data_IF_535131398487
#
_entry.id   IF_535131398487
#
_cell.length_a   1.000
_cell.length_b   1.000
_cell.length_c   1.000
_cell.angle_alpha   90.00
_cell.angle_beta   90.00
_cell.angle_gamma   90.00
#
_symmetry.space_group_name_H-M   'P 1'
#
loop_
_entity.id
_entity.type
_entity.pdbx_description
1 polymer ?
#
# COMPACT_ATOMS: atom_id res chain seq x y z
N UNK A 1 -5.89 10.61 -21.47
CA UNK A 1 -5.33 11.36 -20.35
C UNK A 1 -3.72 11.37 -20.24
N UNK A 2 -3.36 12.87 -19.99
CA UNK A 2 -1.62 12.63 -19.96
C UNK A 2 -0.99 12.22 -19.10
N UNK A 3 -1.62 11.72 -17.91
CA UNK A 3 -0.95 10.90 -16.69
C UNK A 3 -0.46 9.97 -16.70
N UNK A 4 -1.65 8.73 -17.79
CA UNK A 4 -1.64 7.40 -18.50
C UNK A 4 -0.28 7.27 -19.36
N UNK A 5 0.31 8.78 -19.69
CA UNK A 5 1.46 8.71 -20.77
C UNK A 5 2.74 8.59 -20.07
N UNK A 6 2.58 8.77 -18.61
CA UNK A 6 3.91 9.22 -17.63
C UNK A 6 4.36 7.94 -17.60
N UNK A 7 3.85 6.27 -16.90
CA UNK A 7 4.57 5.63 -17.19
C UNK A 7 5.22 5.31 -18.19
N UNK A 8 4.55 5.50 -19.31
CA UNK A 8 5.40 4.93 -20.63
C UNK A 8 6.52 5.86 -20.97
N UNK A 9 6.35 7.03 -21.46
CA UNK A 9 6.98 7.77 -21.67
C UNK A 9 8.09 8.50 -20.96
N UNK A 10 8.22 8.21 -19.35
CA UNK A 10 9.57 8.57 -18.70
C UNK A 10 9.65 7.35 -17.32
N UNK A 11 8.72 6.28 -17.49
CA UNK A 11 8.93 5.02 -16.51
C UNK A 11 10.23 4.27 -16.96
N UNK A 12 11.18 4.65 -18.18
CA UNK A 12 12.15 3.36 -18.48
C UNK A 12 13.24 2.93 -17.15
N UNK A 13 13.28 4.19 -16.81
CA UNK A 13 13.90 3.75 -14.94
C UNK A 13 13.40 3.54 -13.75
N UNK A 14 12.10 3.49 -14.01
CA UNK A 14 11.70 3.10 -12.15
C UNK A 14 11.84 1.64 -12.16
N UNK A 15 11.72 1.29 -11.34
CA UNK A 15 11.98 -0.29 -10.66
C UNK A 15 11.17 0.10 -9.61
N UNK A 16 10.60 -1.61 -9.49
CA UNK A 16 10.00 -2.03 -7.95
C UNK A 16 10.58 -1.60 -7.24
N UNK A 17 9.82 -1.42 -5.52
CA UNK A 17 10.71 -1.75 -4.32
C UNK A 17 10.65 -2.90 -3.96
N UNK A 18 12.41 -3.15 -3.68
CA UNK A 18 12.59 -4.03 -3.52
C UNK A 18 11.61 -5.52 -2.66
N UNK A 19 11.07 -6.60 -3.17
CA UNK A 19 10.17 -7.26 -1.97
C UNK A 19 8.54 -7.02 -3.09
N UNK A 20 8.00 -6.01 -3.21
CA UNK A 20 6.92 -5.64 -3.61
C UNK A 20 6.73 -6.74 -4.64
N UNK A 21 7.08 -7.22 -5.51
CA UNK A 21 6.37 -8.43 -6.33
C UNK A 21 6.42 -9.42 -5.33
N UNK A 22 7.39 -10.03 -4.85
CA UNK A 22 7.23 -11.36 -3.24
C UNK A 22 6.16 -11.03 -2.80
N UNK A 23 5.98 -10.03 -2.61
CA UNK A 23 4.92 -10.33 -1.24
C UNK A 23 3.37 -10.05 -2.06
N UNK A 24 3.05 -9.57 -3.15
CA UNK A 24 2.27 -9.25 -3.79
C UNK A 24 1.59 -10.78 -4.47
N UNK A 25 2.98 -11.25 -4.67
CA UNK A 25 2.47 -13.05 -5.56
C UNK A 25 2.07 -13.65 -4.21
N UNK A 26 2.87 -13.31 -2.93
CA UNK A 26 2.43 -14.11 -1.86
C UNK A 26 0.79 -14.69 -1.94
N UNK A 27 0.20 -13.01 -1.92
CA UNK A 27 -0.98 -12.33 -1.29
C UNK A 27 -2.02 -13.18 -2.25
N UNK A 28 -1.69 -13.45 -4.09
CA UNK A 28 -2.02 -13.53 -4.90
C UNK A 28 -2.46 -15.86 -4.50
N UNK A 29 -1.56 -15.75 -4.39
CA UNK A 29 -1.65 -17.48 -4.24
C UNK A 29 -2.18 -18.03 -3.05
N UNK A 30 -1.73 -17.11 -1.91
CA UNK A 30 -2.59 -17.80 -0.91
C UNK A 30 -4.23 -17.22 -1.29
N UNK A 31 -4.59 -16.40 -1.85
CA UNK A 31 -6.05 -15.97 -1.51
C UNK A 31 -6.60 -14.91 -0.76
N UNK A 32 -5.38 -14.31 -0.86
CA UNK A 32 -5.59 -13.17 0.58
C UNK A 32 -5.59 -12.00 -0.21
N UNK A 33 -7.47 -11.16 0.69
CA UNK A 33 -7.65 -10.01 0.16
C UNK A 33 -6.78 -8.69 0.16
N UNK A 34 -6.37 -8.14 -0.90
CA UNK A 34 -5.95 -7.08 -0.97
C UNK A 34 -6.26 -5.55 -1.60
N UNK A 35 -5.92 -4.47 -1.27
CA UNK A 35 -6.63 -3.88 -2.49
C UNK A 35 -5.17 -2.55 -2.32
N UNK A 36 -5.17 -1.64 -3.68
CA UNK A 36 -4.30 -0.67 -3.74
C UNK A 36 -5.15 0.80 -3.56
N UNK A 37 -4.64 1.44 -2.45
CA UNK A 37 -5.16 2.55 -2.20
C UNK A 37 -4.38 4.24 -2.20
N UNK A 38 -4.10 4.63 -3.77
CA UNK A 38 -3.07 5.47 -4.09
C UNK A 38 -3.94 6.80 -4.29
N UNK A 39 -2.88 7.88 -3.56
CA UNK A 39 -3.20 9.41 -4.45
C UNK A 39 -3.16 9.74 -5.61
N UNK A 40 -2.53 8.97 -6.65
CA UNK A 40 -2.71 8.88 -7.91
C UNK A 40 -4.14 8.94 -8.82
N UNK A 41 -4.26 9.06 -9.93
CA UNK A 41 -5.66 8.50 -11.01
C UNK A 41 -5.61 7.34 -11.20
N UNK A 42 -6.87 6.85 -11.53
CA UNK A 42 -6.24 5.41 -12.24
C UNK A 42 -5.61 5.34 -13.52
N UNK A 43 -5.66 6.52 -14.43
CA UNK A 43 -4.72 6.31 -15.52
C UNK A 43 -3.51 6.48 -15.38
N UNK A 44 -2.36 6.83 -13.87
CA UNK A 44 -1.50 6.87 -13.61
C UNK A 44 -1.05 5.38 -12.65
N UNK A 45 -2.08 4.81 -12.15
CA UNK A 45 -1.11 3.48 -11.25
C UNK A 45 -1.79 2.34 -12.36
N UNK A 46 -2.52 2.28 -13.23
CA UNK A 46 -2.46 1.30 -13.53
C UNK A 46 -1.35 1.46 -15.12
N UNK A 47 -1.28 2.43 -15.65
CA UNK A 47 0.26 2.77 -16.58
C UNK A 47 1.09 2.31 -15.68
N UNK A 48 1.44 2.70 -14.70
CA UNK A 48 2.63 1.83 -13.44
C UNK A 48 2.49 0.41 -13.50
N UNK A 49 1.57 -0.02 -12.91
CA UNK A 49 1.57 -1.31 -13.18
C UNK A 49 2.00 -2.20 -14.21
N UNK A 50 1.45 -1.60 -15.51
CA UNK A 50 1.32 -2.15 -16.85
C UNK A 50 3.11 -2.21 -17.25
N UNK A 51 3.43 -1.15 -16.97
CA UNK A 51 5.37 -0.97 -17.22
C UNK A 51 6.61 -1.73 -16.55
N UNK A 52 5.46 -1.73 -15.32
CA UNK A 52 6.55 -2.77 -14.22
C UNK A 52 6.00 -4.09 -14.05
N UNK A 53 5.01 -4.75 -15.16
CA UNK A 53 4.96 -5.82 -14.78
C UNK A 53 4.25 -6.46 -13.83
N UNK A 54 3.51 -5.97 -12.77
CA UNK A 54 3.13 -6.05 -11.52
C UNK A 54 1.54 -6.39 -11.29
N UNK A 55 1.39 -7.60 -10.18
CA UNK A 55 -0.27 -8.27 -10.13
C UNK A 55 -1.19 -6.86 -9.77
N UNK A 56 -2.14 -6.99 -10.87
CA UNK A 56 -3.07 -5.96 -11.07
C UNK A 56 -4.27 -5.97 -9.62
N UNK A 57 -4.24 -5.15 -8.90
CA UNK A 57 -5.22 -5.56 -8.00
C UNK A 57 -6.57 -5.51 -8.42
N UNK A 58 -7.18 -6.93 -7.70
CA UNK A 58 -8.98 -6.96 -7.55
C UNK A 58 -9.51 -5.68 -7.37
N UNK A 59 -9.30 -4.70 -6.32
CA UNK A 59 -9.84 -3.77 -5.52
C UNK A 59 -8.56 -2.97 -5.09
N UNK A 60 -9.06 -1.54 -6.11
CA UNK A 60 -7.94 -0.71 -6.09
C UNK A 60 -9.36 0.63 -5.68
N UNK A 61 -8.32 2.16 -4.72
CA UNK A 61 -9.08 3.18 -4.74
C UNK A 61 -8.06 4.09 -5.15
N UNK A 62 -8.58 4.91 -5.95
CA UNK A 62 -8.00 5.76 -6.61
C UNK A 62 -7.96 7.12 -6.23
N UNK A 63 -7.52 8.57 -6.27
CA UNK A 63 -7.51 10.06 -5.90
C UNK A 63 -9.48 10.12 -6.34
N UNK A 64 -9.63 9.90 -7.67
CA UNK A 64 -11.25 9.98 -8.42
C UNK A 64 -12.03 9.68 -7.03
N UNK A 65 -12.04 8.55 -6.35
CA UNK A 65 -13.04 7.61 -5.20
C UNK A 65 -13.15 8.58 -4.16
N UNK A 66 -12.38 9.43 -3.84
CA UNK A 66 -12.48 10.33 -2.61
C UNK A 66 -12.57 11.67 -2.36
N UNK A 67 -13.41 12.21 -1.89
CA UNK A 67 -13.47 13.65 -2.13
C UNK A 67 -12.14 14.24 -1.53
N UNK A 68 -11.46 14.11 -0.27
CA UNK A 68 -10.43 14.36 0.39
C UNK A 68 -9.45 13.48 0.58
N UNK A 69 -8.31 14.00 0.07
CA UNK A 69 -6.95 13.06 0.19
C UNK A 69 -6.51 12.95 1.23
N UNK A 70 -5.27 12.12 1.61
CA UNK A 70 -4.49 11.80 2.72
C UNK A 70 -4.02 13.04 2.85
N UNK A 71 -4.13 13.20 4.27
CA UNK A 71 -4.10 12.36 5.77
C UNK A 71 -5.44 12.23 6.26
N UNK A 72 -6.49 12.29 5.01
CA UNK A 72 -8.01 12.24 5.47
C UNK A 72 -8.21 9.94 5.45
N UNK A 73 -9.07 9.50 6.66
CA UNK A 73 -9.01 8.17 6.36
C UNK A 73 -9.86 8.20 5.55
N UNK A 74 -10.65 8.70 4.59
CA UNK A 74 -11.49 8.16 3.81
C UNK A 74 -11.23 6.98 2.83
N UNK A 75 -9.95 7.22 2.30
CA UNK A 75 -9.49 6.08 0.89
C UNK A 75 -9.33 5.01 1.78
N UNK A 76 -8.90 4.60 2.86
CA UNK A 76 -8.59 3.35 3.69
C UNK A 76 -9.82 2.99 4.14
N UNK A 77 -11.13 3.70 4.81
CA UNK A 77 -12.51 3.23 4.91
C UNK A 77 -12.71 2.67 3.83
N UNK A 78 -12.89 3.11 2.73
CA UNK A 78 -13.41 2.59 0.92
C UNK A 78 -12.02 1.52 0.83
N UNK A 79 -11.57 1.38 0.74
CA UNK A 79 -10.34 0.46 0.20
C UNK A 79 -11.10 -0.79 1.79
N UNK A 80 -11.40 -0.60 2.65
CA UNK A 80 -11.73 -1.88 3.52
C UNK A 80 -13.28 -2.26 3.04
N UNK A 81 -14.12 -1.25 2.70
CA UNK A 81 -15.06 -1.94 2.09
C UNK A 81 -15.44 -2.50 0.37
N UNK A 82 -14.54 -1.80 -0.21
CA UNK A 82 -14.28 -2.65 -1.44
C UNK A 82 -13.51 -4.18 -1.40
N UNK A 83 -13.00 -4.24 -0.24
CA UNK A 83 -12.28 -6.09 0.31
C UNK A 83 -13.85 -6.68 1.18
N UNK A 84 -14.71 -6.40 0.96
CA UNK A 84 -16.11 -6.57 2.05
C UNK A 84 -15.57 -7.04 3.42
N UNK A 85 -14.64 -5.87 3.84
CA UNK A 85 -14.43 -6.01 5.31
C UNK A 85 -14.71 -4.92 6.37
N UNK A 86 -16.06 -4.38 5.84
CA UNK A 86 -16.17 -3.75 6.42
C UNK A 86 -16.82 -3.58 8.14
N UNK A 87 -16.62 -4.54 8.64
CA UNK A 87 -16.81 -4.73 10.06
C UNK A 87 -15.34 -5.12 10.91
N UNK A 88 -14.12 -5.25 10.03
CA UNK A 88 -12.87 -5.88 10.30
C UNK A 88 -12.16 -4.92 11.09
N UNK A 89 -11.88 -4.78 12.54
CA UNK A 89 -11.07 -3.58 12.88
C UNK A 89 -9.49 -4.10 13.17
N UNK A 90 -9.23 -5.36 12.19
CA UNK A 90 -7.87 -5.72 12.01
C UNK A 90 -7.26 -5.49 10.79
N UNK A 91 -6.86 -4.21 10.03
CA UNK A 91 -6.24 -4.03 8.64
C UNK A 91 -5.16 -3.36 9.21
N UNK A 92 -4.34 -3.77 7.90
CA UNK A 92 -2.54 -3.32 7.98
C UNK A 92 -2.64 -2.75 6.71
N UNK A 93 -1.96 -1.13 6.75
CA UNK A 93 -1.53 -0.34 5.94
C UNK A 93 -0.27 -0.78 5.39
N UNK A 94 0.38 -0.47 4.49
CA UNK A 94 1.46 -0.42 3.71
C UNK A 94 1.80 0.87 3.04
N UNK A 95 2.91 1.64 3.61
CA UNK A 95 3.12 3.31 3.35
C UNK A 95 4.34 3.34 3.18
N UNK A 96 4.74 4.57 2.34
CA UNK A 96 5.78 5.21 2.40
C UNK A 96 5.85 6.80 2.85
N UNK A 97 4.47 7.26 2.86
CA UNK A 97 4.45 8.75 2.73
C UNK A 97 3.76 8.96 4.52
N UNK A 98 4.37 10.26 5.01
CA UNK A 98 3.75 10.48 6.61
C UNK A 98 2.52 11.00 6.23
N UNK A 99 1.71 11.48 5.28
CA UNK A 99 0.46 11.52 4.68
C UNK A 99 -0.59 10.40 4.73
N UNK A 100 -0.17 9.22 4.37
CA UNK A 100 -0.55 8.35 4.13
C UNK A 100 -0.47 7.46 5.39
N UNK A 101 0.46 7.29 6.20
CA UNK A 101 0.93 6.89 7.39
C UNK A 101 -0.05 7.67 8.37
N UNK A 102 -0.78 9.03 8.31
CA UNK A 102 -1.51 9.56 9.46
C UNK A 102 -2.62 9.02 8.91
N UNK A 103 -3.23 8.80 7.42
CA UNK A 103 -4.67 8.14 7.16
C UNK A 103 -4.49 7.23 7.14
N UNK A 104 -3.99 6.08 7.73
CA UNK A 104 -4.03 4.98 8.03
C UNK A 104 -4.33 4.80 9.22
N UNK A 105 -3.81 5.54 10.44
CA UNK A 105 -4.13 5.73 12.03
C UNK A 105 -4.77 6.40 11.99
N UNK A 106 -5.64 7.27 11.38
CA UNK A 106 -7.05 7.85 11.35
C UNK A 106 -8.20 6.91 11.48
N UNK A 107 -7.99 6.31 10.04
CA UNK A 107 -8.91 4.77 9.77
C UNK A 107 -8.70 3.81 11.03
N UNK A 108 -8.24 3.89 11.67
CA UNK A 108 -7.66 3.07 13.05
C UNK A 108 -6.97 2.01 12.42
N UNK A 109 -6.56 1.70 11.88
CA UNK A 109 -5.29 0.56 11.31
C UNK A 109 -3.77 0.86 11.78
N UNK A 110 -3.30 -0.54 11.28
CA UNK A 110 -2.08 -0.53 11.79
C UNK A 110 -1.23 -0.36 10.90
N UNK A 111 -0.11 0.07 10.72
CA UNK A 111 0.64 0.66 9.88
C UNK A 111 2.38 0.14 9.90
N UNK A 112 2.33 -0.55 8.84
CA UNK A 112 3.76 -1.06 8.61
C UNK A 112 4.60 0.21 7.27
N UNK A 113 4.97 1.00 7.89
CA UNK A 113 6.06 2.24 6.84
C UNK A 113 7.20 1.62 5.97
N UNK A 114 7.46 2.27 4.90
CA UNK A 114 8.54 1.95 4.12
C UNK A 114 9.28 2.97 3.78
N UNK A 115 10.65 3.23 4.82
CA UNK A 115 11.69 4.49 4.76
C UNK A 115 11.86 4.54 3.03
N UNK A 116 11.30 4.26 2.16
CA UNK A 116 11.80 4.54 0.34
C UNK A 116 12.00 6.20 0.00
N UNK A 117 11.04 7.04 0.35
CA UNK A 117 10.35 7.99 0.40
C UNK A 117 10.88 8.87 0.90
N UNK A 118 10.44 9.05 2.13
CA UNK A 118 10.86 9.62 3.65
C UNK A 118 11.65 9.73 4.61
N UNK A 119 12.19 9.49 5.19
CA UNK A 119 13.26 9.69 6.63
C UNK A 119 12.41 9.15 7.66
N UNK A 120 13.25 7.94 8.32
CA UNK A 120 12.57 7.13 9.26
C UNK A 120 11.89 8.47 10.27
N UNK A 121 12.30 9.06 10.70
CA UNK A 121 12.13 10.25 11.74
C UNK A 121 10.58 11.00 11.38
N UNK A 122 10.17 11.17 10.09
CA UNK A 122 8.97 11.70 9.84
C UNK A 122 8.16 10.68 9.40
N UNK A 123 7.99 9.04 9.30
CA UNK A 123 7.72 8.33 9.28
C UNK A 123 7.34 8.03 10.96
N UNK A 124 7.78 7.75 11.88
CA UNK A 124 7.65 7.85 13.71
C UNK A 124 6.61 9.04 13.48
N UNK A 125 6.85 9.96 13.64
CA UNK A 125 6.33 11.01 14.17
C UNK A 125 4.70 11.24 13.19
N UNK A 126 4.54 10.92 12.45
CA UNK A 126 3.31 10.52 11.56
C UNK A 126 2.65 9.38 12.00
N UNK A 127 3.49 8.56 13.28
CA UNK A 127 2.93 7.52 13.98
C UNK A 127 2.79 6.08 13.65
N UNK A 128 3.79 5.86 12.43
CA UNK A 128 4.21 4.05 12.06
C UNK A 128 4.23 3.27 13.09
N UNK A 129 3.25 1.67 13.12
CA UNK A 129 3.62 1.07 14.07
C UNK A 129 4.69 0.04 14.23
N UNK A 130 4.89 0.29 12.89
CA UNK A 130 6.69 -0.45 12.29
C UNK A 130 7.03 0.52 11.42
N UNK A 131 8.34 0.51 11.14
CA UNK A 131 9.10 0.83 9.66
C UNK A 131 10.66 -0.37 9.38
N UNK A 132 10.44 -0.19 7.86
CA UNK A 132 11.34 -1.08 7.37
C UNK A 132 11.85 -0.25 5.95
N UNK A 133 12.91 -0.34 5.88
CA UNK A 133 13.62 -0.17 4.42
C UNK A 133 12.74 -0.11 3.21
N UNK A 134 12.73 -1.47 3.09
CA UNK A 134 11.66 -1.76 2.18
C UNK A 134 11.02 -3.36 2.03
N UNK A 135 10.48 -3.67 1.09
CA UNK A 135 9.47 -4.71 1.42
C UNK A 135 10.28 -6.22 1.52
N UNK A 136 11.43 -6.00 1.15
CA UNK A 136 12.65 -7.44 1.40
C UNK A 136 12.65 -7.35 2.78
N UNK A 137 12.13 -6.49 3.74
CA UNK A 137 12.31 -6.56 5.05
C UNK A 137 10.93 -7.33 5.60
N UNK A 138 10.27 -7.97 4.84
CA UNK A 138 8.45 -8.53 4.84
C UNK A 138 8.52 -9.64 3.86
N UNK A 139 7.35 -10.30 5.15
CA UNK A 139 6.81 -11.35 3.95
C UNK A 139 5.14 -11.48 4.50
N UNK A 140 4.42 -12.36 4.22
CA UNK A 140 3.01 -13.11 4.15
C UNK A 140 3.90 -14.40 4.84
N UNK A 141 3.82 -14.86 5.96
CA UNK A 141 4.01 -16.11 7.10
C UNK A 141 2.65 -16.84 6.35
N UNK A 142 1.46 -16.38 6.88
CA UNK A 142 0.29 -17.63 6.39
C UNK A 142 -1.28 -16.14 6.48
N UNK A 143 -2.34 -17.17 5.37
CA UNK A 143 -3.23 -16.28 5.49
C UNK A 143 -4.04 -17.88 5.69
N UNK A 144 -5.25 -17.60 7.17
CA UNK A 144 -5.99 -18.28 7.83
C UNK A 144 -7.32 -17.56 8.85
N UNK A 145 -8.35 -18.09 8.28
CA UNK A 145 -9.49 -17.51 9.46
C UNK A 145 -9.73 -16.04 8.92
N UNK A 146 -9.19 -16.16 7.81
CA UNK A 146 -9.78 -13.95 7.16
C UNK A 146 -8.59 -13.36 7.89
N UNK A 147 -7.05 -14.08 8.86
CA UNK A 147 -5.92 -12.54 8.74
C UNK A 147 -5.18 -13.10 8.45
N UNK A 148 -4.43 -12.24 7.84
CA UNK A 148 -2.64 -12.07 7.26
C UNK A 148 -1.91 -11.85 8.24
N UNK A 149 -1.29 -12.92 8.47
CA UNK A 149 0.34 -12.89 9.21
C UNK A 149 1.28 -12.37 8.13
N UNK A 150 1.28 -11.07 8.40
CA UNK A 150 3.09 -10.94 8.20
C UNK A 150 4.09 -10.95 8.87
N UNK A 151 5.31 -11.13 8.26
CA UNK A 151 6.90 -11.10 9.40
C UNK A 151 7.44 -10.37 9.09
N UNK A 152 8.09 -9.22 9.76
CA UNK A 152 9.12 -8.67 9.45
C UNK A 152 10.29 -8.47 10.04
N UNK A 153 11.32 -8.01 9.61
CA UNK A 153 12.69 -8.01 10.06
C UNK A 153 13.42 -6.76 10.14
N UNK A 154 14.47 -6.27 10.76
CA UNK A 154 15.29 -4.90 10.10
C UNK A 154 14.86 -4.40 10.40
N UNK A 155 13.81 -3.95 11.76
CA UNK A 155 12.60 -2.98 11.71
C UNK A 155 13.94 -1.77 12.47
N UNK A 156 13.01 -0.25 11.99
CA UNK A 156 13.53 0.61 12.22
C UNK A 156 13.10 1.74 13.50
N UNK A 157 12.46 0.90 13.43
CA UNK A 157 11.25 1.06 15.32
C UNK A 157 10.99 -0.42 15.28
#
# INVERSE_FOLDING_TARGET
MIEGRIPKDLGNDATEIPGARRILTSLEEAGAPWAVVTSGSNALITGWLGVLQLAHPKYLVVAEDVQVGKPDPSCYLLGRSRLGLEHSDSMLVIEDAPSGVRAGKAAGFKVLALATTHVVEELKEAGADWIIKDLDSASLKKFADGKVEIEVWDTLQ
#
